data_IF_460451622659
#
_entry.id   IF_460451622659
#
_cell.length_a   1.000
_cell.length_b   1.000
_cell.length_c   1.000
_cell.angle_alpha   90.00
_cell.angle_beta   90.00
_cell.angle_gamma   90.00
#
_symmetry.space_group_name_H-M   'P 1'
#
loop_
_entity.id
_entity.type
_entity.pdbx_description
1 polymer ?
#
# COMPACT_ATOMS: atom_id res chain seq x y z
N UNK A 1 -10.32 -2.65 -17.13
CA UNK A 1 -10.70 -1.79 -15.61
C UNK A 1 -10.16 -2.40 -14.46
N UNK A 2 -9.64 -0.64 -13.46
CA UNK A 2 -8.64 -1.36 -12.93
C UNK A 2 -9.84 -2.53 -11.40
N UNK A 3 -9.06 -3.27 -11.05
CA UNK A 3 -9.34 -3.97 -10.22
C UNK A 3 -9.28 -3.19 -8.91
N UNK A 4 -9.98 -3.61 -7.56
CA UNK A 4 -9.72 -2.82 -6.08
C UNK A 4 -8.37 -2.81 -5.67
N UNK A 5 -7.34 -3.96 -5.95
CA UNK A 5 -6.16 -4.02 -5.85
C UNK A 5 -5.55 -3.41 -6.78
N UNK A 6 -5.49 -3.25 -7.92
CA UNK A 6 -4.67 -2.00 -8.82
C UNK A 6 -5.01 -0.82 -8.04
N UNK A 7 -6.20 -0.41 -7.80
CA UNK A 7 -6.25 0.65 -7.27
C UNK A 7 -6.01 0.88 -5.96
N UNK A 8 -6.11 0.05 -4.95
CA UNK A 8 -5.21 0.19 -4.02
C UNK A 8 -3.47 -0.07 -3.85
N UNK A 9 -2.44 -0.55 -4.64
CA UNK A 9 -1.96 -0.49 -5.05
C UNK A 9 -1.23 0.60 -5.63
N UNK A 10 -1.61 1.56 -6.59
CA UNK A 10 -1.84 2.64 -7.33
C UNK A 10 -1.71 3.93 -6.41
N UNK A 11 -2.76 3.47 -5.71
CA UNK A 11 -2.93 4.46 -4.30
C UNK A 11 -1.91 4.65 -3.18
N UNK A 12 -1.19 3.77 -3.25
CA UNK A 12 0.30 3.52 -2.28
C UNK A 12 1.48 4.20 -3.10
N UNK A 13 1.50 3.82 -3.98
CA UNK A 13 2.56 4.62 -4.83
C UNK A 13 2.20 5.64 -4.99
N UNK A 14 1.33 6.39 -5.45
CA UNK A 14 1.14 7.81 -5.23
C UNK A 14 1.52 8.94 -3.77
N UNK A 15 0.81 7.99 -3.46
CA UNK A 15 1.34 8.66 -1.65
C UNK A 15 2.59 8.19 -0.90
N UNK A 16 3.56 7.49 -1.90
CA UNK A 16 4.59 7.16 -1.27
C UNK A 16 5.97 8.17 -2.09
N UNK A 17 4.87 8.42 -3.42
CA UNK A 17 5.95 9.41 -4.31
C UNK A 17 5.59 10.78 -4.22
N UNK A 18 4.64 11.25 -3.49
CA UNK A 18 4.55 12.44 -3.32
C UNK A 18 4.41 12.80 -1.84
N UNK A 19 5.83 13.19 -0.95
CA UNK A 19 5.88 13.61 0.23
C UNK A 19 4.96 14.52 0.59
N UNK A 20 4.45 15.53 -0.30
CA UNK A 20 4.14 16.84 0.32
C UNK A 20 2.12 16.33 0.79
N UNK A 21 1.76 15.08 0.49
CA UNK A 21 0.40 14.83 0.24
C UNK A 21 0.46 14.18 1.71
N UNK A 22 -1.09 15.11 2.19
CA UNK A 22 -1.32 14.15 4.20
C UNK A 22 -1.68 13.46 3.96
N UNK A 23 -1.42 12.36 4.47
CA UNK A 23 -2.25 10.71 5.51
C UNK A 23 -3.30 11.42 6.36
N UNK A 24 -3.69 11.98 5.65
CA UNK A 24 -5.42 12.49 6.32
C UNK A 24 -7.04 11.52 6.54
N UNK A 25 -7.17 11.84 7.13
CA UNK A 25 -8.34 10.64 7.61
C UNK A 25 -9.40 10.28 6.15
N UNK A 26 -9.49 11.16 5.43
CA UNK A 26 -9.77 10.63 4.29
C UNK A 26 -9.50 10.01 2.93
N UNK A 27 -8.29 9.75 3.24
CA UNK A 27 -6.96 9.26 2.78
C UNK A 27 -7.05 7.45 3.30
N UNK A 28 -7.26 7.37 4.70
CA UNK A 28 -7.35 6.36 5.06
C UNK A 28 -8.47 5.66 5.10
N UNK A 29 -9.58 6.67 5.20
CA UNK A 29 -11.02 5.87 4.63
C UNK A 29 -11.16 5.56 3.65
N UNK A 30 -10.06 6.01 1.94
CA UNK A 30 -10.08 5.18 1.02
C UNK A 30 -9.42 4.67 0.75
N UNK A 31 -7.94 3.82 1.43
CA UNK A 31 -7.36 2.78 1.63
C UNK A 31 -7.82 1.75 2.51
N UNK A 32 -9.42 2.07 3.17
CA UNK A 32 -9.54 0.88 3.94
C UNK A 32 -10.85 0.72 3.37
N UNK A 33 -11.54 1.37 2.24
CA UNK A 33 -12.98 0.88 1.52
C UNK A 33 -11.95 0.27 0.20
N UNK A 34 -10.97 0.59 0.12
CA UNK A 34 -10.07 -0.51 -1.25
C UNK A 34 -9.76 -1.32 -1.01
N UNK A 35 -9.01 -1.64 0.47
CA UNK A 35 -8.92 -3.11 1.17
C UNK A 35 -9.81 -3.63 1.40
N UNK A 36 -11.03 -3.11 1.85
CA UNK A 36 -12.25 -4.01 2.12
C UNK A 36 -12.80 -4.60 0.60
N UNK A 37 -13.23 -3.80 -0.27
CA UNK A 37 -13.03 -4.26 -1.68
C UNK A 37 -12.36 -5.67 -2.33
N UNK A 38 -10.64 -5.31 -2.12
CA UNK A 38 -10.13 -6.04 -2.43
C UNK A 38 -9.80 -7.96 -1.56
N UNK A 39 -9.95 -7.15 -0.17
CA UNK A 39 -10.99 -8.64 0.49
C UNK A 39 -11.66 -9.32 -0.12
N UNK A 40 -12.59 -8.18 -0.37
CA UNK A 40 -14.15 -9.48 -0.81
C UNK A 40 -14.21 -9.97 -2.26
N UNK A 41 -12.87 -9.41 -3.14
CA UNK A 41 -12.64 -10.27 -4.32
C UNK A 41 -12.03 -11.00 -3.87
N UNK A 42 -11.42 -11.45 -3.41
CA UNK A 42 -9.99 -12.10 -2.99
C UNK A 42 -8.99 -11.91 -3.37
N UNK A 43 -8.59 -10.61 -3.96
CA UNK A 43 -7.24 -10.25 -4.07
C UNK A 43 -6.30 -10.46 -3.19
N UNK A 44 -6.77 -9.68 -2.06
CA UNK A 44 -6.12 -9.81 -0.68
C UNK A 44 -6.80 -11.10 0.37
N UNK A 45 -5.46 -11.22 1.02
CA UNK A 45 -5.29 -12.30 2.14
C UNK A 45 -7.31 -11.68 3.13
N UNK A 46 -7.93 -12.85 2.70
CA UNK A 46 -9.25 -12.96 3.47
C UNK A 46 -9.23 -12.58 4.95
N UNK A 47 -8.28 -13.42 5.47
CA UNK A 47 -8.36 -13.71 6.80
C UNK A 47 -7.52 -12.09 7.64
N UNK A 48 -7.01 -10.88 6.59
CA UNK A 48 -7.26 -9.35 7.06
C UNK A 48 -8.45 -8.79 7.68
N UNK A 49 -8.22 -7.86 8.31
CA UNK A 49 -8.75 -7.09 8.55
C UNK A 49 -8.70 -5.39 7.63
N UNK A 50 -9.75 -4.92 7.19
CA UNK A 50 -9.72 -3.61 5.72
C UNK A 50 -8.82 -2.59 7.14
N UNK A 51 -9.47 -2.03 8.04
CA UNK A 51 -8.95 -0.97 8.94
C UNK A 51 -7.25 -1.03 9.13
N UNK A 52 -7.07 -2.39 9.46
CA UNK A 52 -5.67 -2.74 9.78
C UNK A 52 -4.74 -2.56 8.68
N UNK A 53 -4.94 -3.42 7.63
CA UNK A 53 -4.64 -2.94 6.37
C UNK A 53 -4.05 -1.43 5.66
N UNK A 54 -5.20 -0.75 6.51
CA UNK A 54 -4.99 0.57 5.53
C UNK A 54 -4.07 1.16 6.66
N UNK A 55 -4.27 1.36 7.90
CA UNK A 55 -3.19 1.77 8.87
C UNK A 55 -2.05 1.30 8.42
N UNK A 56 -1.35 0.11 8.47
CA UNK A 56 -0.09 -0.44 8.22
C UNK A 56 0.13 0.07 7.06
N UNK A 57 -0.85 -0.09 5.41
CA UNK A 57 -0.28 0.98 4.25
C UNK A 57 0.26 2.05 4.90
N UNK A 58 -0.55 2.86 5.11
CA UNK A 58 -0.27 4.20 5.92
C UNK A 58 1.32 4.55 6.35
N UNK A 59 1.39 3.25 7.39
CA UNK A 59 2.78 3.18 8.06
C UNK A 59 4.18 2.84 6.89
N UNK A 60 3.30 2.38 5.87
CA UNK A 60 4.39 1.35 4.86
C UNK A 60 4.42 2.98 3.96
N UNK A 61 3.66 3.29 3.31
CA UNK A 61 4.10 5.04 2.85
C UNK A 61 5.03 6.10 3.83
N UNK A 62 5.00 6.39 4.96
CA UNK A 62 5.58 7.14 6.04
C UNK A 62 7.42 6.51 6.12
N UNK A 63 7.60 4.89 6.22
CA UNK A 63 8.43 4.81 5.85
C UNK A 63 9.42 4.65 4.75
N UNK A 64 8.26 4.49 3.70
CA UNK A 64 9.04 5.01 2.42
C UNK A 64 9.56 6.73 2.45
N UNK A 65 8.74 7.31 2.84
CA UNK A 65 9.25 8.48 2.49
C UNK A 65 10.70 8.95 3.47
N UNK A 66 10.47 8.07 4.54
CA UNK A 66 11.81 8.36 5.13
C UNK A 66 12.51 7.87 4.97
N UNK A 67 12.76 6.58 4.41
CA UNK A 67 13.77 5.72 3.33
C UNK A 67 14.01 6.78 2.55
N UNK A 68 13.80 7.44 1.85
CA UNK A 68 14.06 8.33 0.38
C UNK A 68 14.58 9.32 0.78
N UNK A 69 14.37 9.93 2.05
CA UNK A 69 14.97 11.09 2.85
C UNK A 69 16.37 10.82 3.05
N UNK A 70 16.68 9.74 3.80
CA UNK A 70 17.54 9.43 4.42
C UNK A 70 18.58 8.93 3.55
N UNK A 71 18.14 8.43 2.11
CA UNK A 71 19.30 7.45 1.08
C UNK A 71 18.90 8.27 -0.16
N UNK A 72 19.63 8.96 -0.20
CA UNK A 72 18.61 10.20 -1.76
C UNK A 72 19.10 9.75 -2.85
N UNK A 73 20.77 8.80 -2.42
CA UNK A 73 21.61 8.18 -3.23
C UNK A 73 20.97 7.18 -3.74
N UNK A 74 20.50 6.03 -3.20
CA UNK A 74 19.53 5.11 -3.88
C UNK A 74 18.60 5.38 -5.07
N UNK A 75 18.28 5.03 -6.39
CA UNK A 75 17.67 4.98 -7.40
C UNK A 75 16.24 4.96 -6.39
N UNK A 76 14.91 6.34 -6.78
CA UNK A 76 13.93 6.18 -6.39
C UNK A 76 12.81 4.67 -6.81
N UNK A 77 13.16 4.31 -8.24
CA UNK A 77 12.33 3.55 -8.64
C UNK A 77 13.16 2.47 -8.27
N UNK A 78 14.48 1.76 -7.81
CA UNK A 78 14.46 0.87 -6.48
C UNK A 78 13.59 0.90 -5.23
N UNK A 79 13.71 2.16 -4.27
CA UNK A 79 12.90 1.90 -3.34
C UNK A 79 11.16 1.80 -3.52
N UNK A 80 10.46 2.27 -4.93
CA UNK A 80 9.29 2.11 -5.09
C UNK A 80 9.15 0.56 -4.99
N UNK A 81 9.80 -0.07 -6.25
CA UNK A 81 9.51 -1.48 -6.60
C UNK A 81 9.62 -2.14 -5.07
N UNK A 82 10.82 -1.79 -4.24
CA UNK A 82 10.58 -2.71 -2.71
C UNK A 82 9.59 -2.19 -2.03
N UNK A 83 8.87 -1.40 -2.12
CA UNK A 83 7.98 -0.95 -1.10
C UNK A 83 6.84 -1.56 -2.01
N UNK A 84 6.46 -1.77 -3.72
CA UNK A 84 5.58 -2.51 -4.15
C UNK A 84 5.77 -4.25 -3.57
N UNK A 85 6.88 -4.77 -3.50
CA UNK A 85 7.14 -6.23 -3.42
C UNK A 85 6.51 -6.21 -1.98
N UNK A 86 6.75 -5.42 -0.72
CA UNK A 86 6.38 -6.24 0.31
C UNK A 86 5.32 -6.10 0.43
N UNK A 87 4.27 -4.47 -0.17
CA UNK A 87 2.78 -4.78 0.03
C UNK A 87 2.31 -6.01 -0.57
N UNK A 88 3.00 -6.24 -1.76
CA UNK A 88 2.35 -7.26 -2.73
C UNK A 88 2.49 -9.11 -1.73
N UNK A 89 3.54 -9.02 -1.20
CA UNK A 89 3.79 -10.39 -0.16
C UNK A 89 3.03 -10.30 0.96
N UNK A 90 2.69 -9.23 1.47
CA UNK A 90 2.39 -8.66 2.92
C UNK A 90 0.59 -9.33 2.54
N UNK A 91 0.03 -8.31 1.62
CA UNK A 91 -1.67 -9.04 1.29
C UNK A 91 -1.98 -9.52 0.33
N UNK A 92 -0.68 -10.11 -0.49
CA UNK A 92 -1.93 -11.81 -1.26
C UNK A 92 -1.96 -12.90 -0.51
N UNK A 93 -2.61 -13.58 -0.59
CA UNK A 93 -3.52 -14.77 -0.34
C UNK A 93 -1.78 -16.01 -0.19
N UNK A 94 -2.39 -16.70 0.84
CA UNK A 94 -1.31 -17.89 1.32
C UNK A 94 -1.54 -18.51 0.01
N UNK A 95 -0.87 -19.10 -1.19
CA UNK A 95 -1.11 -20.13 -2.08
C UNK A 95 -1.62 -21.49 -1.49
N UNK A 96 -2.57 -22.05 -1.59
CA UNK A 96 -3.01 -23.21 -1.42
C UNK A 96 -1.09 -25.02 -1.89
N UNK A 97 -0.93 -25.27 -0.70
CA UNK A 97 0.21 -26.10 -0.97
C UNK A 97 -0.63 -27.51 -1.60
#
# INVERSE_FOLDING_TARGET
MDSAWDQLLDLVERLATDPTRALDPDVERTLTTLALEAITARDVDTELHAGDVARWLGGLVVAHRSVRATHPEVDPDTDLADLRRIVTRWLHPARPR
#
